data_IF_752062219099
#
_entry.id   IF_752062219099
#
_cell.length_a   1.000
_cell.length_b   1.000
_cell.length_c   1.000
_cell.angle_alpha   90.00
_cell.angle_beta   90.00
_cell.angle_gamma   90.00
#
_symmetry.space_group_name_H-M   'P 1'
#
loop_
_entity.id
_entity.type
_entity.pdbx_description
1 polymer ?
#
# COMPACT_ATOMS: atom_id res chain seq x y z
N UNK A 1 28.15 -14.99 -21.08
CA UNK A 1 28.50 -16.97 -21.59
C UNK A 1 26.47 -17.00 -21.47
N UNK A 2 26.65 -18.08 -22.51
CA UNK A 2 25.44 -18.83 -23.09
C UNK A 2 24.56 -19.55 -21.86
N UNK A 3 23.43 -19.65 -21.72
CA UNK A 3 22.92 -20.89 -20.76
C UNK A 3 22.34 -21.53 -21.60
N UNK A 4 22.07 -22.77 -20.76
CA UNK A 4 21.43 -23.96 -21.44
C UNK A 4 20.41 -24.55 -20.35
N UNK A 5 19.50 -24.28 -21.13
CA UNK A 5 18.50 -24.93 -20.19
C UNK A 5 18.15 -26.72 -20.58
N UNK A 6 18.32 -28.03 -19.55
CA UNK A 6 18.43 -28.95 -19.41
C UNK A 6 17.78 -29.62 -18.98
N UNK A 7 17.38 -30.70 -19.26
CA UNK A 7 16.33 -32.22 -18.70
C UNK A 7 17.35 -33.17 -18.19
N UNK A 8 18.03 -33.36 -17.48
CA UNK A 8 18.48 -34.70 -16.93
C UNK A 8 17.89 -35.83 -16.08
N UNK A 9 18.38 -36.98 -16.08
CA UNK A 9 17.98 -37.97 -15.21
C UNK A 9 18.97 -38.30 -14.54
N UNK A 10 18.90 -38.10 -13.23
CA UNK A 10 19.76 -38.78 -12.06
C UNK A 10 19.94 -40.78 -12.08
N UNK A 11 20.89 -40.87 -11.07
CA UNK A 11 21.06 -42.47 -11.23
C UNK A 11 19.71 -42.99 -10.59
N UNK A 12 19.11 -42.71 -10.08
CA UNK A 12 17.76 -43.30 -9.63
C UNK A 12 16.36 -42.65 -10.47
N UNK A 13 16.77 -42.21 -11.79
CA UNK A 13 15.79 -42.32 -12.83
C UNK A 13 14.98 -41.28 -12.70
N UNK A 14 15.06 -40.18 -11.81
CA UNK A 14 14.35 -39.03 -11.45
C UNK A 14 14.73 -37.98 -11.99
N UNK A 15 13.79 -37.45 -13.02
CA UNK A 15 14.28 -35.64 -13.57
C UNK A 15 14.79 -34.89 -13.39
N UNK A 16 15.86 -34.45 -13.68
CA UNK A 16 16.08 -33.04 -13.22
C UNK A 16 16.21 -32.27 -13.96
N UNK A 17 15.33 -30.73 -13.73
CA UNK A 17 15.33 -29.66 -14.48
C UNK A 17 16.14 -28.35 -14.09
N UNK A 18 17.06 -27.91 -15.00
CA UNK A 18 17.90 -26.93 -14.75
C UNK A 18 18.28 -26.06 -15.90
N UNK A 19 18.95 -24.80 -15.21
CA UNK A 19 19.96 -23.94 -16.59
C UNK A 19 21.09 -24.11 -15.66
N UNK A 20 21.68 -23.99 -16.93
CA UNK A 20 23.50 -24.26 -16.91
C UNK A 20 24.70 -23.11 -17.81
N UNK A 21 25.02 -22.56 -17.25
CA UNK A 21 25.75 -21.54 -18.04
C UNK A 21 27.03 -22.62 -18.50
N UNK A 22 27.06 -22.42 -19.72
CA UNK A 22 28.85 -22.92 -21.09
C UNK A 22 28.89 -22.25 -21.80
N UNK A 23 30.09 -22.21 -22.79
CA UNK A 23 30.49 -21.70 -23.32
C UNK A 23 30.20 -22.38 -24.66
N UNK A 24 30.03 -23.75 -24.56
CA UNK A 24 29.09 -24.73 -25.67
C UNK A 24 28.11 -25.59 -25.26
N UNK A 25 27.24 -26.27 -25.90
CA UNK A 25 26.58 -27.26 -25.91
C UNK A 25 27.34 -28.49 -25.50
N UNK A 26 28.67 -28.16 -25.64
CA UNK A 26 29.65 -29.99 -25.45
C UNK A 26 30.32 -30.03 -24.24
N UNK A 27 30.51 -28.51 -23.96
CA UNK A 27 30.89 -28.01 -22.53
C UNK A 27 29.83 -28.50 -21.50
N UNK A 28 28.90 -27.83 -21.42
CA UNK A 28 27.16 -28.47 -21.07
C UNK A 28 27.10 -29.38 -20.62
N UNK A 29 27.11 -30.24 -21.73
CA UNK A 29 27.34 -31.89 -21.42
C UNK A 29 28.08 -32.47 -20.32
N UNK A 30 29.48 -31.91 -20.55
CA UNK A 30 30.54 -32.69 -20.00
C UNK A 30 30.24 -32.17 -18.20
N UNK A 31 29.98 -31.05 -17.64
CA UNK A 31 29.18 -30.58 -16.82
C UNK A 31 28.38 -31.27 -16.32
N UNK A 32 27.24 -31.80 -16.79
CA UNK A 32 25.92 -32.67 -16.93
C UNK A 32 26.58 -33.83 -15.98
N UNK A 33 27.40 -34.53 -17.03
CA UNK A 33 28.24 -36.02 -16.56
C UNK A 33 29.12 -36.34 -15.40
N UNK A 34 29.91 -35.07 -15.41
CA UNK A 34 30.70 -34.71 -14.04
C UNK A 34 29.86 -34.44 -12.56
N UNK A 35 28.23 -33.91 -12.58
CA UNK A 35 27.22 -34.22 -11.83
C UNK A 35 26.37 -35.42 -11.68
N UNK A 36 26.60 -36.56 -12.33
CA UNK A 36 26.24 -38.01 -12.66
C UNK A 36 24.81 -37.65 -13.10
N UNK A 37 24.73 -36.63 -14.01
CA UNK A 37 23.48 -36.34 -14.66
C UNK A 37 23.37 -36.78 -16.45
N UNK A 38 22.63 -37.67 -16.63
CA UNK A 38 22.30 -38.09 -17.71
C UNK A 38 21.17 -37.19 -18.73
N UNK A 39 21.83 -36.14 -19.98
CA UNK A 39 21.00 -35.13 -20.32
C UNK A 39 20.01 -35.99 -21.31
N UNK A 40 18.75 -35.96 -20.95
CA UNK A 40 17.44 -36.29 -21.60
C UNK A 40 17.53 -35.14 -22.91
N UNK A 41 17.36 -33.77 -22.38
CA UNK A 41 17.12 -32.58 -23.66
C UNK A 41 18.29 -31.91 -23.14
N UNK A 42 18.70 -30.73 -24.11
CA UNK A 42 19.57 -29.86 -23.80
C UNK A 42 19.02 -29.08 -24.78
N UNK A 43 19.15 -27.72 -24.49
CA UNK A 43 18.36 -26.46 -25.72
C UNK A 43 19.74 -25.39 -25.20
N UNK A 44 20.23 -24.28 -26.21
CA UNK A 44 20.04 -23.02 -25.64
C UNK A 44 19.25 -22.00 -25.61
N UNK A 45 19.44 -21.73 -24.23
CA UNK A 45 18.53 -20.94 -23.98
C UNK A 45 18.28 -20.04 -24.86
N UNK A 46 17.34 -19.72 -25.41
CA UNK A 46 17.18 -18.63 -26.62
C UNK A 46 17.09 -17.42 -26.35
N UNK A 47 18.36 -16.49 -25.92
CA UNK A 47 17.80 -15.37 -25.53
C UNK A 47 16.87 -15.02 -24.49
N UNK A 48 17.44 -15.75 -23.72
CA UNK A 48 15.63 -15.51 -22.70
C UNK A 48 16.32 -14.38 -21.55
N UNK A 49 16.60 -13.21 -21.97
CA UNK A 49 16.05 -12.30 -21.39
C UNK A 49 15.75 -13.07 -19.89
N UNK A 50 16.44 -12.79 -19.15
CA UNK A 50 15.50 -13.34 -17.71
C UNK A 50 14.33 -12.48 -17.40
N UNK A 51 13.38 -13.25 -17.39
CA UNK A 51 11.92 -12.67 -17.11
C UNK A 51 12.26 -12.98 -15.55
N UNK A 52 11.94 -11.74 -15.18
CA UNK A 52 12.17 -12.01 -13.46
C UNK A 52 11.03 -12.96 -13.31
N UNK A 53 11.48 -14.58 -13.09
CA UNK A 53 10.07 -15.33 -12.97
C UNK A 53 9.03 -15.02 -11.74
N UNK A 54 7.96 -14.43 -11.70
CA UNK A 54 6.83 -13.79 -10.91
C UNK A 54 7.56 -13.94 -9.60
N UNK A 55 8.31 -13.09 -9.36
CA UNK A 55 8.96 -13.16 -7.69
C UNK A 55 7.77 -13.55 -7.05
N UNK A 56 7.93 -13.83 -6.10
CA UNK A 56 6.97 -14.38 -4.67
C UNK A 56 7.30 -12.90 -4.58
N UNK A 57 5.95 -11.75 -4.28
CA UNK A 57 6.15 -10.55 -3.33
C UNK A 57 5.37 -11.03 -1.97
N UNK A 58 6.64 -10.52 -1.51
CA UNK A 58 6.36 -10.57 0.14
C UNK A 58 4.69 -9.42 0.86
N UNK A 59 4.23 -10.01 1.09
CA UNK A 59 2.86 -9.15 1.54
C UNK A 59 3.46 -8.42 2.89
N UNK A 60 2.88 -7.32 3.23
CA UNK A 60 3.56 -6.80 4.43
C UNK A 60 3.74 -6.93 5.53
N UNK A 61 2.59 -7.83 6.20
CA UNK A 61 2.98 -9.05 7.10
C UNK A 61 4.94 -10.07 7.31
N UNK A 62 5.06 -10.43 5.49
CA UNK A 62 5.89 -11.17 5.59
C UNK A 62 6.86 -10.40 5.51
N UNK A 63 7.09 -8.85 4.72
CA UNK A 63 8.68 -7.98 4.77
C UNK A 63 8.71 -7.82 6.26
N UNK A 64 7.43 -7.67 7.02
CA UNK A 64 7.73 -7.46 8.58
C UNK A 64 8.77 -8.35 9.02
N UNK A 65 7.84 -9.64 9.27
CA UNK A 65 8.30 -10.55 10.00
C UNK A 65 9.57 -11.62 9.66
N UNK A 66 9.73 -11.09 8.13
CA UNK A 66 11.19 -11.27 7.91
C UNK A 66 12.46 -10.59 8.23
N UNK A 67 12.03 -9.10 8.29
CA UNK A 67 12.80 -7.71 8.44
C UNK A 67 13.21 -8.33 10.38
N UNK A 68 12.06 -8.96 10.76
CA UNK A 68 12.77 -8.82 12.30
C UNK A 68 13.24 -10.14 12.47
N UNK A 69 12.85 -11.39 11.77
CA UNK A 69 13.85 -11.97 11.82
C UNK A 69 15.70 -11.84 11.55
N UNK A 70 15.59 -10.97 10.67
CA UNK A 70 16.80 -11.10 10.14
C UNK A 70 17.70 -10.12 10.64
N UNK A 71 16.73 -8.82 11.41
CA UNK A 71 17.45 -7.84 13.04
C UNK A 71 17.98 -8.64 13.27
N UNK A 72 17.38 -9.85 14.62
CA UNK A 72 17.60 -10.71 15.44
C UNK A 72 18.80 -11.72 15.11
N UNK A 73 18.46 -12.43 14.14
CA UNK A 73 19.68 -13.38 13.46
C UNK A 73 20.84 -12.35 13.41
N UNK A 74 21.23 -11.26 12.40
CA UNK A 74 22.20 -10.66 12.26
C UNK A 74 22.67 -10.04 13.57
N UNK A 75 22.06 -9.69 14.40
CA UNK A 75 22.70 -9.51 15.58
C UNK A 75 23.62 -10.45 16.32
N UNK A 76 23.60 -11.90 15.70
CA UNK A 76 24.08 -12.79 16.77
C UNK A 76 24.78 -14.08 15.90
N UNK A 77 24.79 -13.45 14.11
CA UNK A 77 25.14 -14.62 13.36
C UNK A 77 25.87 -13.60 12.28
N UNK A 78 26.36 -14.23 11.20
CA UNK A 78 26.64 -13.76 10.00
C UNK A 78 25.02 -13.79 8.75
N UNK A 79 25.47 -12.90 8.29
CA UNK A 79 24.11 -12.45 7.46
C UNK A 79 23.85 -13.61 6.19
N UNK A 80 24.83 -13.98 6.04
CA UNK A 80 24.54 -15.48 5.10
C UNK A 80 23.75 -16.12 5.86
N UNK A 81 24.33 -16.97 7.16
CA UNK A 81 23.43 -17.92 8.29
C UNK A 81 22.14 -17.33 8.14
N UNK A 82 22.12 -15.79 8.52
CA UNK A 82 20.66 -15.53 8.90
C UNK A 82 19.93 -15.89 7.93
N UNK A 83 20.22 -15.51 6.56
CA UNK A 83 19.55 -15.47 5.54
C UNK A 83 19.26 -17.20 5.10
N UNK A 84 20.43 -17.77 5.17
CA UNK A 84 20.33 -19.44 5.00
C UNK A 84 19.04 -19.88 5.92
N UNK A 85 18.96 -19.66 6.85
CA UNK A 85 18.01 -19.74 8.22
C UNK A 85 16.77 -19.50 8.21
N UNK A 86 16.55 -18.13 7.29
CA UNK A 86 15.23 -17.83 7.55
C UNK A 86 14.92 -18.25 5.80
N UNK A 87 15.33 -18.58 5.38
CA UNK A 87 15.22 -19.51 4.03
C UNK A 87 14.37 -20.95 4.47
N UNK A 88 14.94 -21.51 5.08
CA UNK A 88 15.18 -23.16 5.58
C UNK A 88 13.87 -22.89 6.42
N UNK A 89 13.38 -22.24 7.70
CA UNK A 89 12.31 -22.44 8.55
C UNK A 89 11.23 -21.65 7.81
N UNK A 90 10.93 -21.08 6.36
CA UNK A 90 10.10 -20.48 6.10
C UNK A 90 9.11 -21.28 5.49
N UNK A 91 7.86 -21.66 5.73
CA UNK A 91 6.72 -22.36 5.71
C UNK A 91 6.29 -22.01 4.06
N UNK A 92 6.10 -20.80 3.87
CA UNK A 92 6.12 -20.15 2.66
C UNK A 92 6.49 -19.83 1.66
N UNK A 93 6.28 -20.68 0.45
CA UNK A 93 6.99 -21.23 -0.58
C UNK A 93 7.66 -19.68 -1.50
N UNK A 94 6.60 -18.80 -1.27
CA UNK A 94 7.25 -17.81 -1.70
C UNK A 94 8.11 -16.69 -0.99
N UNK A 95 8.22 -16.84 0.58
CA UNK A 95 9.19 -16.16 1.36
C UNK A 95 10.85 -16.86 0.63
N UNK A 96 10.65 -18.55 1.05
CA UNK A 96 11.87 -18.87 0.53
C UNK A 96 12.52 -19.02 -0.65
N UNK A 97 11.69 -18.34 -1.76
CA UNK A 97 12.29 -18.30 -2.96
C UNK A 97 12.46 -16.70 -2.75
N UNK A 98 12.09 -15.95 -2.46
CA UNK A 98 12.94 -14.18 -2.61
C UNK A 98 14.42 -14.67 -1.53
N UNK A 99 14.18 -15.12 -0.16
CA UNK A 99 14.86 -15.15 0.77
C UNK A 99 16.46 -15.75 0.02
N UNK A 100 15.81 -17.09 -0.79
CA UNK A 100 17.01 -17.81 -1.31
C UNK A 100 17.55 -17.34 -2.40
N UNK A 101 16.99 -16.19 -3.42
CA UNK A 101 17.32 -15.60 -4.28
C UNK A 101 18.56 -14.55 -3.85
N UNK A 102 18.19 -14.04 -2.85
CA UNK A 102 18.56 -12.58 -1.97
C UNK A 102 20.30 -13.34 -1.15
N UNK A 103 20.11 -14.21 -0.99
CA UNK A 103 21.48 -15.52 0.07
C UNK A 103 21.95 -15.87 -1.49
N UNK A 104 21.75 -16.73 -2.55
CA UNK A 104 22.15 -16.81 -3.62
C UNK A 104 23.17 -15.49 -3.94
N UNK A 105 22.66 -14.38 -3.98
CA UNK A 105 23.47 -13.04 -4.80
C UNK A 105 24.64 -12.68 -3.44
N UNK A 106 24.49 -12.78 -2.27
CA UNK A 106 24.80 -12.36 -1.29
C UNK A 106 25.93 -13.49 -1.56
N UNK A 107 26.36 -14.87 -1.30
CA UNK A 107 27.22 -15.79 -1.57
C UNK A 107 28.03 -15.05 -3.13
N UNK A 108 27.44 -14.71 -4.16
CA UNK A 108 28.21 -14.34 -4.99
C UNK A 108 29.16 -12.97 -5.10
N UNK A 109 29.02 -12.32 -3.81
CA UNK A 109 29.55 -11.41 -3.54
C UNK A 109 28.78 -10.00 -3.62
N UNK A 110 27.74 -9.77 -3.92
CA UNK A 110 27.17 -8.59 -4.15
C UNK A 110 26.44 -8.16 -2.80
N UNK A 111 26.52 -6.73 -2.75
CA UNK A 111 25.63 -6.39 -1.29
C UNK A 111 24.82 -6.71 -1.09
N UNK A 112 23.99 -6.41 -0.37
CA UNK A 112 22.60 -7.24 0.49
C UNK A 112 21.25 -6.25 -0.24
N UNK A 113 21.84 -5.28 -0.13
CA UNK A 113 20.71 -4.08 -0.82
C UNK A 113 20.92 -4.32 -2.51
N UNK A 114 21.89 -4.52 -2.94
CA UNK A 114 21.69 -4.75 -4.63
C UNK A 114 20.76 -6.33 -4.59
N UNK A 115 21.34 -7.01 -4.29
CA UNK A 115 20.52 -8.19 -4.10
C UNK A 115 18.93 -8.54 -3.84
N UNK A 116 18.65 -7.74 -2.89
CA UNK A 116 17.67 -6.99 -2.26
C UNK A 116 16.41 -6.33 -3.59
N UNK A 117 17.15 -5.62 -4.36
CA UNK A 117 17.08 -5.09 -5.44
C UNK A 117 16.71 -5.58 -6.87
N UNK A 118 17.01 -6.97 -7.07
CA UNK A 118 17.21 -7.91 -7.91
C UNK A 118 16.17 -9.10 -7.39
N UNK A 119 15.45 -9.43 -6.33
CA UNK A 119 14.56 -10.00 -5.81
C UNK A 119 13.14 -9.21 -6.16
N UNK A 120 13.31 -8.32 -7.11
CA UNK A 120 11.54 -7.92 -7.58
C UNK A 120 11.04 -7.08 -6.36
N UNK A 121 10.00 -6.72 -6.62
CA UNK A 121 8.85 -5.60 -5.93
C UNK A 121 8.78 -5.99 -4.10
N UNK A 122 9.67 -7.38 -3.85
CA UNK A 122 9.46 -7.40 -2.25
C UNK A 122 10.05 -6.60 -1.75
N UNK A 123 10.81 -6.38 -1.34
CA UNK A 123 12.12 -4.87 -0.94
C UNK A 123 11.50 -3.29 -1.75
N UNK A 124 10.94 -2.82 -1.07
CA UNK A 124 10.66 -1.77 -1.30
C UNK A 124 11.72 -0.15 -1.35
N UNK A 125 11.45 0.65 -2.69
CA UNK A 125 12.80 1.57 -2.66
C UNK A 125 13.22 2.25 -1.13
N UNK A 126 12.28 2.30 -0.09
CA UNK A 126 12.83 3.00 0.92
C UNK A 126 13.74 2.06 1.70
N UNK A 127 13.42 0.94 2.06
CA UNK A 127 13.81 -0.32 2.66
C UNK A 127 15.23 -0.37 2.12
N UNK A 128 15.26 -0.85 0.93
CA UNK A 128 16.57 -1.09 -0.07
C UNK A 128 17.72 0.00 0.04
N UNK A 129 16.84 0.98 -0.35
CA UNK A 129 18.30 2.49 0.44
C UNK A 129 18.51 2.57 1.97
N UNK A 130 17.70 2.20 2.79
CA UNK A 130 18.23 2.35 4.21
C UNK A 130 19.12 1.03 4.31
N UNK A 131 18.89 -0.57 3.84
CA UNK A 131 19.84 -1.13 4.10
C UNK A 131 21.42 -0.87 3.32
N UNK A 132 21.24 -0.47 2.04
CA UNK A 132 22.19 0.26 1.16
C UNK A 132 23.18 1.15 2.08
N UNK A 133 22.36 2.11 2.54
CA UNK A 133 23.14 3.09 3.86
C UNK A 133 23.77 2.56 5.02
N UNK A 134 23.41 1.60 5.56
CA UNK A 134 23.56 0.69 7.05
C UNK A 134 24.36 -0.37 6.24
N UNK A 135 24.39 -0.95 4.96
CA UNK A 135 25.48 -1.54 4.94
C UNK A 135 27.11 -0.80 4.53
N UNK A 136 26.91 0.46 3.75
CA UNK A 136 27.51 1.53 3.45
C UNK A 136 28.84 2.02 4.85
N UNK A 137 28.30 1.97 5.97
CA UNK A 137 28.35 2.28 7.21
C UNK A 137 28.82 1.54 7.85
N UNK A 138 28.45 0.69 8.25
CA UNK A 138 28.56 -0.42 8.97
C UNK A 138 27.56 -0.72 10.03
N UNK A 139 26.54 0.26 9.69
CA UNK A 139 25.46 0.50 10.77
C UNK A 139 24.15 -1.06 11.07
N UNK A 140 24.58 -1.89 9.58
CA UNK A 140 23.28 -2.59 9.23
C UNK A 140 22.42 -3.20 10.37
N UNK A 141 23.30 -3.42 11.48
CA UNK A 141 22.27 -4.33 12.64
C UNK A 141 21.43 -3.29 13.25
N UNK A 142 21.84 -2.24 13.65
CA UNK A 142 20.68 -0.96 14.10
C UNK A 142 20.09 -0.52 13.02
N UNK A 143 19.89 0.05 11.68
CA UNK A 143 19.11 -0.07 10.46
C UNK A 143 17.92 -1.09 10.39
N UNK A 144 18.39 -2.71 10.19
CA UNK A 144 17.70 -3.76 10.37
C UNK A 144 16.76 -3.44 11.75
N UNK A 145 16.89 -3.47 13.09
CA UNK A 145 16.02 -2.80 13.97
C UNK A 145 15.15 -2.17 14.13
N UNK A 146 15.45 -0.80 13.60
CA UNK A 146 14.75 0.29 12.72
C UNK A 146 13.64 -0.11 12.12
N UNK A 147 14.04 -0.46 11.38
CA UNK A 147 13.07 -1.02 10.13
C UNK A 147 12.23 -2.24 10.50
N UNK A 148 12.64 -3.32 11.27
CA UNK A 148 11.85 -4.20 12.02
C UNK A 148 10.39 -3.50 12.90
N UNK A 149 10.98 -2.68 13.61
CA UNK A 149 10.14 -2.01 14.35
C UNK A 149 8.81 -0.61 13.74
N UNK A 150 9.55 -0.05 12.18
CA UNK A 150 9.11 0.55 11.29
C UNK A 150 7.70 -0.27 10.73
N UNK A 151 8.14 -0.95 10.45
CA UNK A 151 6.99 -1.98 9.15
C UNK A 151 6.57 -2.71 10.68
N UNK A 152 6.85 -3.28 11.43
CA UNK A 152 5.47 -3.65 12.40
C UNK A 152 4.57 -2.83 13.28
N UNK A 153 5.17 -1.56 13.16
CA UNK A 153 4.20 -0.39 13.51
C UNK A 153 3.48 -0.45 12.18
N UNK A 154 3.63 -0.18 10.80
CA UNK A 154 2.69 -0.31 10.13
C UNK A 154 1.88 -1.30 9.96
N UNK A 155 2.03 -2.64 10.12
CA UNK A 155 1.20 -3.71 9.97
C UNK A 155 0.24 -3.82 11.61
N UNK A 156 0.92 -2.81 12.80
CA UNK A 156 -0.25 -2.59 13.69
C UNK A 156 -1.15 -1.78 12.98
N UNK A 157 -0.95 -0.43 12.76
CA UNK A 157 -1.90 0.77 12.56
C UNK A 157 -3.01 -0.14 11.28
N UNK A 158 -1.96 -0.28 10.25
CA UNK A 158 -3.13 -1.31 9.36
C UNK A 158 -4.08 -2.33 9.52
N UNK A 159 -3.65 -3.31 10.71
CA UNK A 159 -4.28 -4.50 11.30
C UNK A 159 -5.57 -4.10 11.97
N UNK A 160 -5.65 -3.15 12.62
CA UNK A 160 -6.59 -1.93 13.74
C UNK A 160 -7.11 -1.09 12.46
N UNK A 161 -7.04 -0.23 11.68
CA UNK A 161 -7.50 0.14 10.41
C UNK A 161 -8.69 -0.86 9.56
N UNK A 162 -7.85 -2.08 9.25
CA UNK A 162 -8.79 -3.19 8.58
C UNK A 162 -10.01 -3.95 9.44
N UNK A 163 -9.57 -4.54 10.97
CA UNK A 163 -10.18 -4.91 11.91
C UNK A 163 -11.46 -4.00 12.08
N UNK A 164 -11.31 -2.46 12.04
CA UNK A 164 -12.11 -1.54 12.83
C UNK A 164 -13.44 -1.37 11.42
N UNK A 165 -12.94 -1.69 10.34
CA UNK A 165 -13.59 -1.63 8.87
C UNK A 165 -14.68 -2.75 8.41
N UNK A 166 -14.21 -3.88 9.17
CA UNK A 166 -15.15 -4.99 8.90
C UNK A 166 -16.36 -4.80 9.14
N UNK A 167 -17.10 -4.41 10.80
CA UNK A 167 -17.99 -4.13 11.32
C UNK A 167 -18.91 -3.29 10.41
N UNK A 168 -18.60 -1.74 9.99
CA UNK A 168 -19.28 -0.79 9.38
C UNK A 168 -19.37 -1.23 7.73
N UNK A 169 -18.58 -2.18 7.59
CA UNK A 169 -18.44 -2.45 5.71
C UNK A 169 -19.65 -3.53 5.95
N UNK A 170 -20.11 -4.36 6.81
CA UNK A 170 -20.78 -5.97 7.14
C UNK A 170 -21.91 -4.68 7.08
N UNK A 171 -22.47 -4.17 8.07
CA UNK A 171 -23.69 -3.27 8.20
C UNK A 171 -24.21 -2.34 7.01
N UNK A 172 -22.85 -1.88 6.30
CA UNK A 172 -23.46 -0.84 4.89
C UNK A 172 -23.56 -1.78 3.92
N UNK A 173 -23.10 -2.85 3.57
CA UNK A 173 -23.32 -3.88 2.98
C UNK A 173 -25.18 -4.61 2.84
N UNK A 174 -25.61 -4.72 4.34
CA UNK A 174 -26.81 -5.70 4.91
C UNK A 174 -28.03 -4.12 4.62
N UNK A 175 -27.60 -2.79 4.71
CA UNK A 175 -27.87 -1.63 4.40
C UNK A 175 -28.22 -1.91 2.80
N UNK A 176 -27.39 -1.48 2.13
CA UNK A 176 -27.67 -1.31 1.03
C UNK A 176 -28.55 -2.81 -0.02
N UNK A 177 -28.52 -4.06 0.96
CA UNK A 177 -29.46 -4.72 0.36
C UNK A 177 -30.86 -5.04 1.07
N UNK A 178 -30.86 -4.54 1.79
CA UNK A 178 -32.40 -4.19 2.37
C UNK A 178 -33.10 -3.04 1.72
N UNK A 179 -32.09 -2.16 1.46
CA UNK A 179 -32.71 -0.69 0.21
C UNK A 179 -33.08 -1.57 -1.14
N UNK A 180 -32.31 -2.10 -1.35
CA UNK A 180 -32.12 -2.49 -3.11
C UNK A 180 -33.61 -3.49 -2.72
N UNK A 181 -33.60 -4.51 -1.89
CA UNK A 181 -35.10 -5.45 -1.75
C UNK A 181 -36.13 -4.53 -1.46
N UNK A 182 -36.30 -3.87 -0.78
CA UNK A 182 -37.26 -2.38 -0.68
C UNK A 182 -38.02 -2.50 -1.96
N UNK A 183 -36.57 -1.70 -2.58
CA UNK A 183 -37.01 -0.85 -4.13
C UNK A 183 -37.79 -1.77 -5.06
N UNK A 184 -36.70 -3.12 -5.33
CA UNK A 184 -37.31 -4.40 -6.20
C UNK A 184 -38.46 -4.92 -6.12
N UNK A 185 -39.01 -5.56 -4.81
CA UNK A 185 -39.77 -6.27 -4.52
C UNK A 185 -41.08 -5.20 -4.03
N UNK A 186 -40.47 -4.41 -3.14
CA UNK A 186 -41.64 -3.82 -2.35
C UNK A 186 -42.62 -2.38 -2.88
N UNK A 187 -41.80 -2.09 -3.09
CA UNK A 187 -42.12 -0.18 -3.76
C UNK A 187 -42.97 -1.20 -4.91
N UNK A 188 -42.92 -1.43 -5.80
CA UNK A 188 -43.43 -2.20 -7.29
C UNK A 188 -44.52 -2.45 -6.79
N UNK A 189 -44.76 -3.22 -6.34
CA UNK A 189 -46.38 -3.86 -5.75
C UNK A 189 -46.83 -2.88 -5.08
N UNK A 190 -46.80 -2.22 -4.00
CA UNK A 190 -47.98 -0.81 -3.57
C UNK A 190 -47.95 -0.26 -4.90
N UNK A 191 -47.24 0.39 -5.53
CA UNK A 191 -47.37 0.88 -7.06
C UNK A 191 -48.29 0.27 -7.77
N UNK A 192 -48.10 -0.38 -8.16
CA UNK A 192 -49.29 -1.60 -8.58
C UNK A 192 -51.13 -1.54 -8.25
N UNK A 193 -50.83 -1.35 -6.74
CA UNK A 193 -52.26 -1.16 -6.11
C UNK A 193 -53.07 0.04 -6.38
N UNK A 194 -51.39 1.20 -6.54
CA UNK A 194 -52.24 2.70 -6.71
C UNK A 194 -52.53 2.70 -8.22
N UNK A 195 -51.81 2.27 -9.47
CA UNK A 195 -52.59 2.40 -10.41
C UNK A 195 -53.34 1.81 -10.88
N UNK A 196 -54.17 0.70 -10.23
CA UNK A 196 -55.67 0.54 -10.83
C UNK A 196 -56.24 1.52 -10.25
N UNK A 197 -56.61 2.84 -9.13
CA UNK A 197 -57.11 3.28 -8.89
C UNK A 197 -57.52 4.91 -9.70
N UNK A 198 -56.59 4.77 -10.78
CA UNK A 198 -56.49 5.70 -11.84
C UNK A 198 -56.10 7.47 -11.93
N UNK A 199 -55.57 7.23 -10.13
CA UNK A 199 -55.14 8.80 -9.79
C UNK A 199 -53.76 9.27 -9.66
N UNK A 200 -53.38 10.44 -9.61
CA UNK A 200 -52.05 11.05 -9.77
C UNK A 200 -51.10 10.93 -8.42
N UNK A 201 -50.43 10.18 -8.35
CA UNK A 201 -49.40 9.99 -7.33
C UNK A 201 -48.60 10.84 -6.71
N UNK A 202 -48.25 11.35 -5.66
CA UNK A 202 -47.50 12.64 -4.89
C UNK A 202 -46.23 12.23 -5.52
N UNK A 203 -45.37 13.81 -5.51
CA UNK A 203 -44.43 13.52 -6.19
C UNK A 203 -42.98 12.82 -6.03
N UNK A 204 -43.52 12.66 -4.59
CA UNK A 204 -42.46 11.35 -3.58
C UNK A 204 -42.87 10.39 -4.19
N UNK A 205 -43.72 10.03 -4.34
CA UNK A 205 -44.05 8.52 -4.72
C UNK A 205 -43.08 7.93 -6.11
N UNK A 206 -43.67 9.47 -7.21
CA UNK A 206 -42.84 9.44 -8.50
C UNK A 206 -41.70 9.35 -8.13
N UNK A 207 -40.89 9.82 -7.60
CA UNK A 207 -39.77 9.99 -7.77
C UNK A 207 -38.67 8.59 -7.59
N UNK A 208 -39.36 7.89 -6.22
CA UNK A 208 -39.20 6.37 -5.72
C UNK A 208 -39.29 5.71 -6.80
N UNK A 209 -40.59 5.71 -7.61
CA UNK A 209 -40.59 4.98 -8.49
C UNK A 209 -39.68 4.95 -10.00
N UNK A 210 -39.35 6.38 -9.91
CA UNK A 210 -38.46 6.46 -11.16
C UNK A 210 -37.10 5.69 -10.65
N UNK A 211 -36.59 6.29 -9.09
CA UNK A 211 -35.56 5.61 -9.06
C UNK A 211 -35.26 3.78 -9.08
N UNK A 212 -36.50 3.48 -8.32
CA UNK A 212 -36.83 1.64 -8.43
C UNK A 212 -36.50 1.59 -10.04
N UNK A 213 -37.48 1.88 -11.10
CA UNK A 213 -37.02 1.82 -12.30
C UNK A 213 -35.96 2.26 -12.83
N UNK A 214 -34.98 2.79 -12.62
CA UNK A 214 -33.65 3.44 -13.13
C UNK A 214 -32.73 2.14 -12.41
N UNK A 215 -32.85 1.68 -10.95
CA UNK A 215 -32.36 1.02 -10.50
C UNK A 215 -32.28 -1.06 -11.11
N UNK A 216 -33.55 -0.58 -11.82
CA UNK A 216 -33.69 -2.12 -12.40
C UNK A 216 -33.51 -2.10 -13.59
N UNK A 217 -33.52 -1.19 -14.19
CA UNK A 217 -32.99 -1.07 -15.75
C UNK A 217 -32.11 -0.82 -15.93
N UNK A 218 -30.97 0.18 -15.49
CA UNK A 218 -30.06 0.76 -15.80
C UNK A 218 -28.80 0.50 -14.80
N UNK A 219 -28.96 0.03 -13.63
CA UNK A 219 -28.50 -0.23 -12.15
C UNK A 219 -26.64 -1.21 -12.90
N UNK A 220 -26.81 -1.76 -13.80
CA UNK A 220 -25.95 -2.69 -14.95
C UNK A 220 -24.98 -1.57 -15.52
N UNK A 221 -25.48 -0.46 -15.97
CA UNK A 221 -24.98 0.85 -16.51
C UNK A 221 -24.55 1.68 -15.67
N UNK A 222 -24.63 1.79 -14.47
CA UNK A 222 -24.65 2.87 -13.52
C UNK A 222 -22.90 2.15 -13.26
N UNK A 223 -22.91 1.18 -12.81
CA UNK A 223 -22.10 0.37 -12.46
C UNK A 223 -21.15 0.15 -13.24
N UNK A 224 -21.35 -0.21 -14.90
CA UNK A 224 -20.35 0.33 -16.29
C UNK A 224 -19.97 1.75 -16.30
N UNK A 225 -20.75 2.18 -15.53
CA UNK A 225 -20.16 3.99 -15.75
C UNK A 225 -18.79 3.94 -14.39
N UNK A 226 -19.51 3.67 -13.50
CA UNK A 226 -18.13 3.59 -12.18
C UNK A 226 -17.22 3.15 -12.69
N UNK A 227 -17.20 2.01 -13.27
CA UNK A 227 -16.11 1.19 -13.87
C UNK A 227 -15.16 2.09 -14.61
N UNK A 228 -15.74 2.30 -15.64
CA UNK A 228 -15.75 2.85 -17.10
C UNK A 228 -14.69 4.49 -16.47
N UNK A 229 -15.93 5.07 -15.86
CA UNK A 229 -15.10 6.52 -14.48
C UNK A 229 -13.55 6.11 -14.00
N UNK A 230 -13.35 4.82 -12.96
CA UNK A 230 -12.83 4.81 -12.35
C UNK A 230 -11.03 4.11 -13.19
N UNK A 231 -11.54 3.38 -14.35
CA UNK A 231 -10.47 3.34 -15.38
C UNK A 231 -9.74 4.86 -15.55
N UNK A 232 -10.78 5.56 -16.43
CA UNK A 232 -10.43 6.71 -17.51
C UNK A 232 -9.58 7.76 -16.29
N UNK A 233 -10.04 8.13 -14.89
CA UNK A 233 -9.37 8.33 -13.93
C UNK A 233 -7.87 7.80 -13.26
N UNK A 234 -7.69 6.43 -13.37
CA UNK A 234 -6.23 5.93 -13.35
C UNK A 234 -5.50 6.35 -14.51
N UNK A 235 -6.19 5.89 -16.08
CA UNK A 235 -5.09 6.50 -16.99
C UNK A 235 -5.11 8.14 -17.07
N UNK A 236 -5.71 9.04 -16.02
CA UNK A 236 -5.43 10.24 -16.40
C UNK A 236 -4.75 10.25 -15.20
N UNK A 237 -4.75 9.83 -13.99
CA UNK A 237 -3.97 9.91 -12.65
C UNK A 237 -2.44 9.27 -13.00
N UNK A 238 -1.79 8.61 -14.40
CA UNK A 238 -0.72 8.12 -15.04
C UNK A 238 -0.21 9.52 -15.75
N UNK A 239 -1.12 10.59 -16.18
CA UNK A 239 -0.11 11.45 -16.92
C UNK A 239 -0.05 12.98 -15.71
N UNK A 240 1.43 12.81 -15.46
CA UNK A 240 2.00 13.82 -14.56
C UNK A 240 1.67 14.90 -14.57
N UNK A 241 1.39 15.62 -15.18
CA UNK A 241 0.46 17.04 -15.18
C UNK A 241 -1.03 17.56 -14.71
N UNK A 242 -1.45 16.14 -14.79
CA UNK A 242 -3.07 15.92 -14.24
C UNK A 242 -2.79 15.43 -12.76
N UNK A 243 -2.18 14.25 -12.63
CA UNK A 243 -1.69 14.03 -11.05
C UNK A 243 -1.23 15.07 -10.40
N UNK A 244 -0.60 15.93 -10.52
CA UNK A 244 0.11 17.35 -10.26
C UNK A 244 -0.81 17.88 -9.63
N UNK A 245 -1.87 17.99 -10.35
CA UNK A 245 -2.89 19.16 -10.03
C UNK A 245 -4.05 18.13 -9.33
N UNK A 246 -4.28 17.27 -9.64
CA UNK A 246 -4.83 16.51 -8.42
C UNK A 246 -4.49 16.62 -7.39
N UNK A 247 -2.89 16.38 -6.91
CA UNK A 247 -2.52 16.15 -5.94
C UNK A 247 -2.49 17.34 -4.95
N UNK A 248 -2.48 18.33 -5.30
CA UNK A 248 -2.15 19.52 -5.40
C UNK A 248 -4.16 20.37 -4.81
N UNK A 249 -5.15 19.64 -5.44
CA UNK A 249 -6.27 20.07 -5.04
C UNK A 249 -7.01 19.02 -3.89
N UNK A 250 -6.56 18.45 -3.94
CA UNK A 250 -6.44 17.00 -2.97
C UNK A 250 -5.72 17.40 -1.24
N UNK A 251 -4.69 18.48 -1.37
CA UNK A 251 -4.08 19.25 -0.51
C UNK A 251 -4.97 20.24 -0.06
N UNK A 252 -5.43 21.08 -0.73
CA UNK A 252 -6.28 22.15 -0.55
C UNK A 252 -7.98 21.44 0.02
N UNK A 253 -8.19 20.19 0.64
CA UNK A 253 -9.38 20.14 0.87
C UNK A 253 -9.26 20.16 2.50
N UNK A 254 -9.83 20.65 3.23
CA UNK A 254 -9.09 21.21 4.97
C UNK A 254 -9.04 20.32 5.95
N UNK A 255 -9.91 18.94 5.81
CA UNK A 255 -9.53 17.73 6.32
C UNK A 255 -8.70 16.74 5.84
N UNK A 256 -8.90 16.56 4.89
CA UNK A 256 -7.99 15.16 3.80
C UNK A 256 -6.83 16.29 3.69
N UNK A 257 -6.53 17.37 3.25
CA UNK A 257 -5.14 18.44 3.05
C UNK A 257 -4.60 18.27 3.87
N UNK A 258 -4.60 18.58 5.60
CA UNK A 258 -4.46 18.23 6.75
C UNK A 258 -3.70 17.05 7.20
N UNK A 259 -4.65 16.06 7.44
CA UNK A 259 -4.05 15.06 7.39
C UNK A 259 -3.15 13.91 6.04
N UNK A 260 -2.80 14.41 5.01
CA UNK A 260 -2.46 14.08 4.03
C UNK A 260 -0.49 14.93 4.87
N UNK A 261 -0.94 16.19 4.95
CA UNK A 261 0.38 16.65 5.38
C UNK A 261 0.64 16.09 6.26
N UNK A 262 0.28 15.67 7.31
CA UNK A 262 0.16 15.21 9.23
C UNK A 262 1.34 13.67 8.22
N UNK A 263 0.43 12.63 7.64
CA UNK A 263 1.01 11.64 7.47
C UNK A 263 1.89 12.00 6.74
N UNK A 264 2.45 13.02 5.85
CA UNK A 264 3.80 13.12 4.76
C UNK A 264 5.01 13.10 6.24
N UNK A 265 4.44 14.71 7.57
CA UNK A 265 5.27 14.92 8.16
C UNK A 265 6.03 13.82 8.57
N UNK A 266 4.92 13.04 9.41
CA UNK A 266 4.93 11.98 10.55
C UNK A 266 5.79 10.86 9.61
N UNK A 267 5.82 10.50 8.55
CA UNK A 267 6.83 9.68 7.80
C UNK A 267 7.88 10.07 7.61
N UNK A 268 8.46 11.57 7.05
CA UNK A 268 9.33 12.00 6.77
C UNK A 268 10.11 12.14 8.07
N UNK A 269 9.83 12.83 8.95
CA UNK A 269 10.00 12.89 10.86
C UNK A 269 10.68 11.64 10.96
N UNK A 270 10.01 10.51 11.08
CA UNK A 270 10.66 9.02 11.78
C UNK A 270 11.72 8.52 10.79
N UNK A 271 11.42 8.68 9.07
CA UNK A 271 12.84 8.27 8.29
C UNK A 271 13.76 9.14 8.49
N UNK A 272 13.92 10.19 8.99
CA UNK A 272 14.95 11.16 9.32
C UNK A 272 15.72 11.01 10.64
N UNK A 273 14.93 10.58 11.50
CA UNK A 273 15.36 10.30 12.76
C UNK A 273 15.76 8.97 13.13
N UNK A 274 15.65 8.06 12.33
CA UNK A 274 16.10 6.92 11.86
C UNK A 274 17.70 6.81 11.39
N UNK A 275 17.69 7.78 10.38
CA UNK A 275 18.67 8.19 9.54
C UNK A 275 19.91 8.59 10.68
N UNK A 276 19.51 9.69 10.91
CA UNK A 276 20.31 10.42 11.62
C UNK A 276 20.87 9.65 12.83
N UNK A 277 19.76 8.96 13.96
CA UNK A 277 20.15 8.17 14.35
C UNK A 277 20.88 7.26 14.67
N UNK A 278 21.44 7.01 13.21
CA UNK A 278 22.19 5.97 12.90
C UNK A 278 23.37 6.41 12.15
N UNK A 279 23.93 7.96 11.82
CA UNK A 279 24.72 8.15 11.69
C UNK A 279 25.03 8.47 10.38
N UNK A 280 23.69 8.69 9.92
CA UNK A 280 23.78 8.69 8.20
C UNK A 280 23.24 10.71 7.61
N UNK A 281 24.10 10.95 6.67
CA UNK A 281 23.49 12.50 6.27
C UNK A 281 21.87 12.58 5.58
N UNK A 282 21.99 13.93 6.75
CA UNK A 282 20.64 14.57 6.39
C UNK A 282 20.25 14.43 4.65
N UNK A 283 21.09 15.24 4.19
CA UNK A 283 20.80 15.73 2.34
C UNK A 283 20.34 13.65 2.07
N UNK A 284 21.19 12.62 2.31
CA UNK A 284 20.61 11.23 1.63
C UNK A 284 19.15 11.10 2.60
N UNK A 285 19.11 11.09 3.72
CA UNK A 285 18.09 10.55 4.50
C UNK A 285 16.89 11.30 3.30
N UNK A 286 16.31 13.19 2.97
CA UNK A 286 15.99 13.50 2.50
C UNK A 286 15.30 13.16 0.99
N UNK A 287 16.19 12.44 0.62
CA UNK A 287 16.49 12.27 -0.83
C UNK A 287 15.93 10.57 -0.75
N UNK A 288 16.05 10.13 0.28
CA UNK A 288 15.13 8.77 0.22
C UNK A 288 14.17 9.10 0.67
N UNK A 289 13.40 9.84 1.43
CA UNK A 289 11.99 10.10 1.86
C UNK A 289 11.33 10.81 0.19
N UNK A 290 12.23 11.61 -0.11
CA UNK A 290 11.75 11.94 -1.45
C UNK A 290 10.73 10.88 -2.66
N UNK A 291 11.57 9.81 -2.68
CA UNK A 291 11.40 9.15 -3.35
C UNK A 291 9.97 7.42 -3.06
N UNK A 292 9.86 8.30 -1.23
CA UNK A 292 8.96 7.03 -0.60
C UNK A 292 7.62 7.94 -0.81
N UNK A 293 7.16 9.14 -0.87
CA UNK A 293 6.30 10.42 -1.25
C UNK A 293 5.24 10.05 -2.47
N UNK A 294 3.92 9.38 -2.12
CA UNK A 294 2.70 9.17 -3.20
C UNK A 294 2.34 10.78 -4.26
N UNK A 295 2.38 11.70 -3.16
CA UNK A 295 1.74 13.26 -3.41
C UNK A 295 2.99 13.74 -3.82
N UNK A 296 2.78 13.85 -5.66
CA UNK A 296 3.89 14.91 -5.86
C UNK A 296 4.24 16.16 -6.03
N UNK A 297 2.79 16.55 -5.38
CA UNK A 297 3.48 18.04 -4.70
C UNK A 297 4.74 18.34 -3.37
N UNK A 298 4.04 17.23 -2.79
CA UNK A 298 4.78 17.07 -1.42
C UNK A 298 6.38 16.15 -1.66
N UNK A 299 6.19 15.64 -2.69
CA UNK A 299 7.67 15.03 -3.32
C UNK A 299 8.39 16.37 -3.43
N UNK A 300 8.40 16.62 -4.48
CA UNK A 300 8.70 18.30 -5.48
C UNK A 300 8.92 19.14 -4.05
N UNK A 301 8.76 19.29 -3.13
CA UNK A 301 9.03 19.78 -1.45
C UNK A 301 9.64 19.62 -1.33
N UNK A 302 9.94 18.10 -0.89
CA UNK A 302 10.80 17.57 0.08
C UNK A 302 12.35 17.44 -0.73
N UNK A 303 12.02 17.43 -2.83
CA UNK A 303 12.91 17.41 -2.97
C UNK A 303 13.72 19.00 -3.07
N UNK A 304 13.26 19.73 -2.74
CA UNK A 304 13.70 21.13 -2.99
C UNK A 304 14.28 21.98 -1.66
N UNK A 305 13.84 21.19 -0.88
CA UNK A 305 14.28 20.92 0.71
C UNK A 305 15.82 20.10 0.64
N UNK A 306 15.80 18.96 0.02
CA UNK A 306 17.04 18.38 0.13
C UNK A 306 18.21 18.89 -1.29
N UNK A 307 18.18 19.72 -1.94
CA UNK A 307 18.75 20.86 -2.82
C UNK A 307 19.41 21.95 -1.46
N UNK A 308 18.07 22.79 -0.82
CA UNK A 308 18.25 23.73 -0.62
C UNK A 308 19.42 23.66 1.02
N UNK A 309 19.32 22.17 1.36
CA UNK A 309 19.72 21.82 2.40
C UNK A 309 21.78 21.65 2.07
N UNK A 310 21.50 21.10 0.79
CA UNK A 310 23.23 20.75 0.25
C UNK A 310 23.78 21.62 -0.04
N UNK A 311 22.86 22.77 -0.65
CA UNK A 311 23.69 24.10 -0.74
C UNK A 311 23.95 24.94 1.01
N UNK A 312 23.79 24.54 1.67
CA UNK A 312 23.99 24.90 2.93
C UNK A 312 22.77 25.43 3.93
N UNK A 313 21.83 25.32 3.22
CA UNK A 313 20.69 25.80 4.31
C UNK A 313 20.58 25.12 5.45
N UNK A 314 19.57 25.82 6.60
CA UNK A 314 18.99 24.59 7.56
C UNK A 314 17.92 23.96 7.59
N UNK A 315 17.80 23.24 7.71
CA UNK A 315 16.36 22.18 7.67
C UNK A 315 15.18 22.65 8.16
N UNK A 316 15.06 23.47 9.17
CA UNK A 316 14.11 24.53 9.87
C UNK A 316 14.21 25.67 8.74
N UNK A 317 14.50 26.41 8.43
CA UNK A 317 14.41 27.06 7.52
C UNK A 317 13.62 26.56 5.71
N UNK A 318 14.56 25.54 5.25
CA UNK A 318 13.71 24.65 4.10
C UNK A 318 12.37 24.17 4.04
N UNK A 319 12.05 23.89 5.32
CA UNK A 319 10.67 23.45 5.27
C UNK A 319 9.65 24.65 5.86
N UNK A 320 9.74 25.55 6.37
CA UNK A 320 9.55 27.02 6.15
C UNK A 320 9.22 27.47 4.87
N UNK A 321 10.02 27.43 4.50
CA UNK A 321 9.89 27.63 2.64
C UNK A 321 8.91 26.90 2.13
N UNK A 322 8.85 25.48 2.18
CA UNK A 322 8.26 24.58 1.53
C UNK A 322 6.81 24.75 1.83
N UNK A 323 6.35 25.28 3.11
CA UNK A 323 5.13 25.48 3.54
C UNK A 323 4.02 24.54 3.24
N UNK A 324 4.40 23.05 3.73
CA UNK A 324 3.54 21.88 3.34
C UNK A 324 3.64 21.37 4.37
N UNK A 325 4.32 21.70 5.67
CA UNK A 325 4.17 21.02 7.24
C UNK A 325 3.65 21.42 8.27
N UNK A 326 3.14 21.01 9.30
CA UNK A 326 2.64 20.94 10.19
C UNK A 326 3.64 21.92 11.54
N UNK A 327 3.29 22.84 12.34
CA UNK A 327 3.83 23.70 12.98
C UNK A 327 4.58 22.78 13.84
N UNK A 328 3.99 21.58 13.98
CA UNK A 328 4.32 20.43 15.55
C UNK A 328 6.25 20.18 15.01
N UNK A 329 6.11 20.09 13.39
CA UNK A 329 7.27 19.37 13.14
C UNK A 329 8.13 20.78 12.75
N UNK A 330 7.84 21.71 11.96
CA UNK A 330 8.93 22.85 12.55
C UNK A 330 9.09 23.35 13.64
N UNK A 331 8.22 23.17 14.58
CA UNK A 331 8.82 23.86 16.39
C UNK A 331 10.07 22.91 16.72
N UNK A 332 9.70 21.61 16.77
CA UNK A 332 10.56 20.37 17.23
C UNK A 332 11.60 20.44 16.37
N UNK A 333 11.89 20.80 14.77
CA UNK A 333 12.23 20.62 13.58
C UNK A 333 13.71 21.90 14.26
N UNK A 334 13.40 23.13 14.29
CA UNK A 334 14.04 23.75 14.75
C UNK A 334 14.74 23.71 16.07
N UNK A 335 13.76 23.51 17.48
CA UNK A 335 14.54 23.23 18.62
C UNK A 335 15.59 22.46 18.49
N UNK A 336 15.24 21.17 17.97
CA UNK A 336 16.50 20.27 17.00
C UNK A 336 17.53 20.57 16.67
N UNK A 337 17.57 21.38 15.91
CA UNK A 337 19.00 21.85 15.31
C UNK A 337 19.49 22.97 15.83
N UNK A 338 18.98 24.02 17.08
CA UNK A 338 19.44 24.97 17.72
C UNK A 338 20.43 24.51 18.89
N UNK A 339 19.89 23.26 19.49
CA UNK A 339 20.02 22.48 20.27
C UNK A 339 21.51 21.41 20.21
N UNK A 340 21.51 21.33 18.39
CA UNK A 340 22.46 19.95 18.05
C UNK A 340 21.61 18.48 18.57
N UNK A 341 20.54 18.31 18.83
CA UNK A 341 19.84 17.73 19.43
C UNK A 341 18.68 16.94 18.08
N UNK A 342 19.07 16.64 16.90
CA UNK A 342 17.74 16.84 15.79
C UNK A 342 17.16 15.70 15.38
N UNK A 343 18.02 14.60 15.71
CA UNK A 343 17.42 13.17 15.94
C UNK A 343 15.99 12.68 16.46
N UNK A 344 16.33 13.18 17.91
CA UNK A 344 15.79 13.07 19.12
C UNK A 344 13.89 13.71 19.14
N UNK A 345 14.24 15.19 18.44
CA UNK A 345 13.15 15.65 18.31
C UNK A 345 12.15 15.31 17.20
N UNK A 346 13.23 15.08 15.98
CA UNK A 346 12.39 14.27 14.65
C UNK A 346 11.27 13.20 15.20
N UNK A 347 12.11 12.17 16.33
CA UNK A 347 11.86 11.16 16.51
C UNK A 347 10.38 11.44 17.41
N UNK A 348 10.20 12.04 18.36
CA UNK A 348 8.99 12.64 19.30
C UNK A 348 7.69 13.36 18.31
N UNK A 349 8.28 14.20 17.05
CA UNK A 349 7.67 14.91 16.33
C UNK A 349 6.59 13.39 15.29
N UNK A 350 7.40 12.69 15.02
CA UNK A 350 6.98 11.71 14.33
C UNK A 350 5.70 11.15 15.40
N UNK A 351 6.11 10.60 16.49
CA UNK A 351 5.24 10.14 17.55
C UNK A 351 4.23 10.71 18.05
N UNK A 352 4.37 11.70 17.46
CA UNK A 352 3.21 13.07 17.74
C UNK A 352 1.85 12.55 16.69
N UNK A 353 2.69 13.50 15.78
CA UNK A 353 2.02 13.28 14.50
C UNK A 353 1.33 12.13 14.02
N UNK A 354 2.00 10.55 14.47
CA UNK A 354 1.49 9.35 14.22
C UNK A 354 0.12 9.05 15.03
N UNK A 355 0.28 9.62 16.47
CA UNK A 355 -0.81 9.57 17.81
C UNK A 355 -1.65 10.47 17.15
N UNK A 356 -1.83 11.71 16.64
CA UNK A 356 -2.57 12.41 16.05
C UNK A 356 -3.73 11.74 15.09
N UNK A 357 -2.69 11.28 13.94
CA UNK A 357 -3.79 10.62 12.86
C UNK A 357 -4.26 9.77 13.33
N UNK A 358 -3.93 8.69 14.37
CA UNK A 358 -4.35 7.47 14.99
C UNK A 358 -5.79 7.95 16.27
N UNK A 359 -6.08 9.19 16.66
CA UNK A 359 -6.67 9.89 17.21
C UNK A 359 -7.68 10.21 16.03
N UNK A 360 -7.44 10.66 15.16
CA UNK A 360 -8.23 11.15 14.11
C UNK A 360 -9.13 9.92 13.40
N UNK A 361 -8.23 8.90 12.74
CA UNK A 361 -8.72 7.92 12.30
C UNK A 361 -10.01 7.30 13.30
N UNK A 362 -9.48 6.99 14.04
CA UNK A 362 -10.51 6.14 15.61
C UNK A 362 -11.65 7.09 15.36
N UNK A 363 -11.36 8.34 15.39
CA UNK A 363 -12.76 8.87 15.45
C UNK A 363 -13.83 9.08 14.39
N UNK A 364 -13.08 8.86 13.17
CA UNK A 364 -13.41 9.03 12.10
C UNK A 364 -14.23 7.57 12.12
N UNK A 365 -13.29 6.68 12.55
CA UNK A 365 -13.89 4.82 12.01
C UNK A 365 -15.31 5.05 13.17
N UNK A 366 -15.22 5.56 14.52
CA UNK A 366 -16.24 5.78 15.47
C UNK A 366 -18.04 6.72 14.69
N UNK A 367 -17.90 7.41 14.09
CA UNK A 367 -18.60 8.60 13.64
C UNK A 367 -19.27 7.37 12.40
N UNK A 368 -18.33 6.64 11.78
CA UNK A 368 -19.62 5.83 10.55
C UNK A 368 -20.34 4.90 10.56
N UNK A 369 -20.73 4.62 11.83
CA UNK A 369 -21.77 3.27 12.52
C UNK A 369 -22.87 4.25 12.32
N UNK A 370 -22.94 5.88 13.65
CA UNK A 370 -24.02 6.27 13.18
C UNK A 370 -24.73 6.99 12.13
N UNK A 371 -23.51 7.52 11.11
CA UNK A 371 -24.16 8.14 10.02
C UNK A 371 -24.50 7.02 9.15
N UNK A 372 -24.35 5.74 8.85
CA UNK A 372 -25.08 4.35 8.26
C UNK A 372 -26.45 4.50 8.42
N UNK A 373 -26.52 4.55 10.14
CA UNK A 373 -27.38 3.96 10.57
C UNK A 373 -28.62 4.90 10.13
N UNK A 374 -28.17 6.33 10.57
CA UNK A 374 -29.39 7.85 10.26
C UNK A 374 -29.53 7.33 8.58
N UNK A 375 -28.47 7.21 7.86
CA UNK A 375 -28.75 7.38 6.48
C UNK A 375 -29.62 5.96 5.96
N UNK A 376 -29.44 5.33 6.42
CA UNK A 376 -30.47 3.67 6.65
C UNK A 376 -31.72 4.47 6.92
N UNK A 377 -32.11 4.18 8.23
CA UNK A 377 -33.20 5.23 8.73
C UNK A 377 -33.72 6.01 7.95
N UNK A 378 -33.39 7.59 6.99
CA UNK A 378 -33.66 8.16 6.57
C UNK A 378 -34.12 7.70 4.95
N UNK A 379 -33.34 6.90 4.34
CA UNK A 379 -33.64 6.02 3.10
C UNK A 379 -34.92 5.38 3.62
N UNK A 380 -35.27 4.50 4.25
CA UNK A 380 -36.53 3.91 4.44
C UNK A 380 -37.18 4.33 5.56
N UNK A 381 -37.26 5.32 5.94
CA UNK A 381 -38.21 6.52 6.30
C UNK A 381 -39.01 6.93 4.66
N UNK A 382 -38.36 7.36 4.10
CA UNK A 382 -38.17 7.94 2.87
C UNK A 382 -39.59 7.31 1.97
N UNK A 383 -38.88 6.17 2.40
CA UNK A 383 -39.72 4.44 1.10
C UNK A 383 -41.23 4.27 2.14
N UNK A 384 -41.27 4.49 3.22
CA UNK A 384 -42.00 4.17 4.04
C UNK A 384 -43.08 5.42 4.06
N UNK A 385 -42.63 6.67 3.92
CA UNK A 385 -43.30 8.07 3.69
C UNK A 385 -44.39 8.11 2.38
N UNK A 386 -43.41 7.61 1.25
CA UNK A 386 -43.68 7.71 0.09
C UNK A 386 -44.84 6.38 -0.60
N UNK A 387 -45.04 5.00 0.30
CA UNK A 387 -45.88 4.74 0.34
C UNK A 387 -47.57 4.90 1.32
N UNK A 388 -47.24 5.21 2.41
CA UNK A 388 -48.49 5.92 3.59
C UNK A 388 -48.68 7.16 2.97
N UNK A 389 -48.56 8.03 2.08
CA UNK A 389 -48.66 9.46 1.90
C UNK A 389 -49.71 9.16 0.88
N UNK A 390 -49.85 8.69 0.04
CA UNK A 390 -51.26 7.92 -1.09
C UNK A 390 -52.05 8.13 -0.26
N UNK A 391 -52.04 6.72 1.10
CA UNK A 391 -53.33 6.53 2.02
C UNK A 391 -53.64 7.27 2.68
N UNK A 392 -52.92 8.25 3.40
CA UNK A 392 -53.49 9.28 3.43
C UNK A 392 -54.27 10.31 2.94
N UNK A 393 -53.84 10.91 1.86
CA UNK A 393 -54.80 11.31 1.10
C UNK A 393 -56.08 10.82 0.71
N UNK A 394 -55.71 8.95 0.28
CA UNK A 394 -57.28 8.92 0.33
C UNK A 394 -58.31 9.00 1.47
N UNK A 395 -57.59 8.51 2.68
CA UNK A 395 -58.65 8.44 3.57
C UNK A 395 -59.46 9.76 4.18
N UNK A 396 -58.53 11.06 3.60
CA UNK A 396 -58.76 12.28 4.29
C UNK A 396 -59.99 12.94 3.07
N UNK A 397 -60.01 12.21 2.28
CA UNK A 397 -60.87 13.16 0.97
C UNK A 397 -62.10 11.84 0.94
N UNK A 398 -62.65 10.57 1.39
CA UNK A 398 -63.72 10.02 1.92
C UNK A 398 -64.12 10.47 3.29
N UNK A 399 -64.01 11.13 3.99
CA UNK A 399 -64.27 11.78 4.44
C UNK A 399 -65.17 13.39 4.15
#
# INVERSE_FOLDING_TARGET
MPAFEYSALDLGGQTRNGTLTAASAAEARALLERRRLLPVKLEPAAASTHAPGRGGRFGGKDLALFTRQLSTLAASAPLEEALRTIASQSDRRGVRRVVGAVHAQLLEGFRLADAMGSAGRSFPPLYRAMVAAGESSGALPQILERLAGLLERQQQVRGKLVAALVYPAALAVTAVAVVIALMTFVVPRVVEQFDSLGRELPWLTRAVIGMSEFSRGWGWLVLGALVAGALVLARLLRREGFRLRFDAWLLRLPLLGRTLRDLHAAHMARTLAIMLGSGLPLVEGLRITARTVNNRVLQQATRTMADSIHEGGSLSAAMRHAAVFPPTLLYMTSSGENSGHLAPMLERAADYLEREFDTFANAGMSLLEPVIIVALGGVVALIVLSILLPILQFNSMAL
#
